data_IF_744629857175
#
_entry.id   IF_744629857175
#
_cell.length_a   1.000
_cell.length_b   1.000
_cell.length_c   1.000
_cell.angle_alpha   90.00
_cell.angle_beta   90.00
_cell.angle_gamma   90.00
#
_symmetry.space_group_name_H-M   'P 1'
#
loop_
_entity.id
_entity.type
_entity.pdbx_description
1 polymer ?
#
# COMPACT_ATOMS: atom_id res chain seq x y z
N UNK A 1 -23.92 1.31 7.91
CA UNK A 1 -23.82 1.65 7.00
C UNK A 1 -22.21 0.85 7.27
N UNK A 2 -21.86 -0.22 6.34
CA UNK A 2 -20.59 -1.18 6.34
C UNK A 2 -19.64 0.19 5.48
N UNK A 3 -18.28 0.22 6.13
CA UNK A 3 -17.45 0.75 5.73
C UNK A 3 -16.72 0.47 4.47
N UNK A 4 -16.22 0.62 3.20
CA UNK A 4 -15.84 -0.03 2.05
C UNK A 4 -14.62 0.91 2.10
N UNK A 5 -13.95 0.11 1.39
CA UNK A 5 -12.43 0.54 0.74
C UNK A 5 -12.34 0.48 -1.01
N UNK A 6 -11.98 1.21 -2.06
CA UNK A 6 -12.09 1.06 -3.25
C UNK A 6 -10.73 0.82 -3.99
N UNK A 7 -10.94 -0.01 -5.24
CA UNK A 7 -9.91 -0.49 -5.81
C UNK A 7 -9.63 0.41 -7.28
N UNK A 8 -8.03 0.86 -7.09
CA UNK A 8 -7.70 1.45 -8.30
C UNK A 8 -6.73 0.85 -9.16
N UNK A 9 -6.48 1.34 -9.99
CA UNK A 9 -5.36 0.52 -10.68
C UNK A 9 -4.16 1.57 -10.74
N UNK A 10 -2.74 0.70 -10.85
CA UNK A 10 -1.48 1.71 -10.84
C UNK A 10 -1.42 2.79 -11.76
N UNK A 11 -2.44 2.84 -12.73
CA UNK A 11 -2.51 4.18 -13.75
C UNK A 11 -3.38 5.00 -12.86
N UNK A 12 -3.77 5.00 -11.90
CA UNK A 12 -4.45 6.24 -11.05
C UNK A 12 -3.64 6.36 -9.77
N UNK A 13 -2.69 6.15 -9.58
CA UNK A 13 -1.66 6.13 -8.52
C UNK A 13 -1.68 7.90 -8.71
N UNK A 14 -0.52 8.26 -10.27
CA UNK A 14 0.06 9.29 -9.97
C UNK A 14 -0.98 10.28 -9.77
N UNK A 15 -2.16 10.47 -9.91
CA UNK A 15 -3.49 11.64 -9.63
C UNK A 15 -3.50 11.44 -8.54
N UNK A 16 -3.44 9.96 -7.94
CA UNK A 16 -3.94 10.08 -6.60
C UNK A 16 -2.96 10.86 -5.29
N UNK A 17 -1.73 10.70 -5.82
CA UNK A 17 -0.66 11.47 -4.98
C UNK A 17 -0.68 12.68 -5.30
N UNK A 18 -0.88 12.91 -5.86
CA UNK A 18 -0.73 14.72 -6.80
C UNK A 18 -1.49 15.24 -5.77
N UNK A 19 -3.04 14.76 -5.17
CA UNK A 19 -4.35 15.38 -4.78
C UNK A 19 -3.52 14.42 -3.00
N UNK A 20 -2.77 14.12 -3.00
CA UNK A 20 -2.82 14.56 -1.33
C UNK A 20 -2.45 13.22 -0.84
N UNK A 21 -2.91 11.75 -1.60
CA UNK A 21 -2.48 10.80 -0.44
C UNK A 21 -1.48 10.21 -0.53
N UNK A 22 -1.00 9.30 0.75
CA UNK A 22 0.21 8.77 0.96
C UNK A 22 0.28 7.43 0.11
N UNK A 23 1.41 6.33 0.21
CA UNK A 23 1.05 5.21 -1.00
C UNK A 23 2.08 4.50 0.15
N UNK A 24 1.90 3.22 0.51
CA UNK A 24 2.73 2.32 1.41
C UNK A 24 2.75 1.04 0.93
N UNK A 25 3.82 0.98 0.53
CA UNK A 25 4.25 -0.64 -0.34
C UNK A 25 4.62 -1.39 0.91
N UNK A 26 3.31 -2.37 1.12
CA UNK A 26 3.45 -3.43 2.44
C UNK A 26 4.53 -4.61 1.96
N UNK A 27 5.21 -5.08 1.00
CA UNK A 27 5.68 -5.88 0.49
C UNK A 27 6.98 -6.20 1.39
N UNK A 28 8.26 -6.98 1.05
CA UNK A 28 9.05 -7.54 2.37
C UNK A 28 10.26 -6.66 1.46
N UNK A 29 11.45 -6.60 2.08
CA UNK A 29 12.51 -5.97 1.58
C UNK A 29 13.70 -6.59 -0.04
N UNK A 30 12.72 -7.85 -0.09
CA UNK A 30 13.70 -8.49 -0.87
C UNK A 30 13.20 -8.61 -2.57
N UNK A 31 11.70 -8.44 -2.00
CA UNK A 31 11.07 -7.61 -3.09
C UNK A 31 11.31 -6.44 -3.54
N UNK A 32 11.16 -5.33 -2.67
CA UNK A 32 11.46 -3.98 -2.97
C UNK A 32 13.05 -4.09 -3.89
N UNK A 33 13.93 -4.65 -3.54
CA UNK A 33 15.31 -4.90 -4.24
C UNK A 33 14.97 -5.02 -5.63
N UNK A 34 14.22 -6.13 -5.54
CA UNK A 34 13.87 -6.92 -6.85
C UNK A 34 13.59 -5.82 -8.40
N UNK A 35 12.30 -5.36 -7.51
CA UNK A 35 11.26 -4.33 -9.09
C UNK A 35 11.78 -3.36 -8.46
N UNK A 36 12.38 -2.90 -7.46
CA UNK A 36 12.06 -1.22 -7.23
C UNK A 36 10.67 -0.80 -6.52
N UNK A 37 10.31 0.71 -6.46
CA UNK A 37 9.09 0.81 -5.84
C UNK A 37 8.86 1.89 -6.47
N UNK A 38 7.35 2.13 -6.25
CA UNK A 38 6.88 3.61 -6.49
C UNK A 38 7.72 4.57 -5.52
N UNK A 39 8.26 6.08 -6.46
CA UNK A 39 8.93 6.82 -5.76
C UNK A 39 7.90 7.91 -4.69
N UNK A 40 8.83 8.07 -3.47
CA UNK A 40 7.94 8.21 -2.48
C UNK A 40 6.61 7.28 -1.96
N UNK A 41 7.21 5.87 -2.16
CA UNK A 41 6.34 4.98 -0.90
C UNK A 41 6.89 4.78 0.56
N UNK A 42 6.36 4.97 1.34
CA UNK A 42 6.25 4.64 2.50
C UNK A 42 6.90 2.99 2.47
N UNK A 43 7.49 2.24 3.45
CA UNK A 43 7.82 1.04 3.03
C UNK A 43 7.90 0.61 4.25
N UNK A 44 6.31 -0.77 4.33
CA UNK A 44 6.28 -0.74 5.79
C UNK A 44 5.60 -2.51 5.43
N UNK A 45 6.50 -3.46 5.75
CA UNK A 45 6.03 -4.81 5.70
C UNK A 45 4.69 -5.00 6.35
N UNK A 46 4.34 -5.89 6.00
CA UNK A 46 2.58 -6.39 6.75
C UNK A 46 3.32 -7.87 6.83
N UNK A 47 3.22 -8.91 6.08
CA UNK A 47 3.34 -10.22 5.96
C UNK A 47 4.91 -10.61 6.09
N UNK A 48 5.27 -11.43 7.09
CA UNK A 48 6.75 -11.90 6.57
C UNK A 48 6.66 -13.00 5.80
N UNK A 49 7.68 -13.90 5.63
CA UNK A 49 7.91 -14.84 3.88
C UNK A 49 7.01 -16.16 4.54
N UNK A 50 6.87 -15.95 5.82
CA UNK A 50 6.39 -17.22 5.89
C UNK A 50 4.82 -17.07 6.34
N UNK A 51 4.28 -15.93 5.74
CA UNK A 51 2.93 -15.36 5.79
C UNK A 51 2.49 -14.96 6.94
N UNK A 52 2.84 -14.98 8.50
CA UNK A 52 2.76 -14.27 9.56
C UNK A 52 2.73 -12.91 9.22
N UNK A 53 1.99 -12.44 10.63
CA UNK A 53 1.45 -10.89 10.26
C UNK A 53 1.60 -10.47 12.09
N UNK A 54 1.94 -9.12 12.14
CA UNK A 54 1.52 -8.08 13.50
C UNK A 54 0.72 -7.15 13.38
N UNK A 55 -0.75 -7.38 12.87
CA UNK A 55 -1.71 -6.56 12.66
C UNK A 55 -1.68 -5.16 13.47
N UNK A 56 -1.94 -5.06 14.47
CA UNK A 56 -1.76 -4.51 15.69
C UNK A 56 -0.54 -3.43 15.62
N UNK A 57 0.93 -4.06 15.72
CA UNK A 57 1.81 -3.40 15.52
C UNK A 57 2.49 -2.49 14.16
N UNK A 58 2.12 -2.89 13.19
CA UNK A 58 1.88 -2.44 12.02
C UNK A 58 0.82 -1.33 11.77
N UNK A 59 -0.14 -1.25 12.15
CA UNK A 59 -1.50 -0.22 12.46
C UNK A 59 -0.96 0.70 13.29
N UNK A 60 -0.01 0.09 14.60
CA UNK A 60 0.21 1.77 15.09
C UNK A 60 1.84 2.33 14.23
N UNK A 61 2.34 1.77 13.43
CA UNK A 61 3.42 2.14 12.72
C UNK A 61 2.76 2.80 11.67
N UNK A 62 1.62 2.55 11.20
CA UNK A 62 0.91 3.48 9.92
C UNK A 62 0.53 4.40 10.37
N UNK A 63 -0.18 4.91 11.79
CA UNK A 63 -0.33 5.69 12.21
C UNK A 63 0.38 6.84 12.53
N UNK A 64 1.90 6.31 12.46
CA UNK A 64 2.57 7.73 12.98
C UNK A 64 3.31 7.63 11.82
N UNK A 65 3.22 7.12 10.64
CA UNK A 65 3.81 7.53 9.66
C UNK A 65 3.04 8.16 8.37
N UNK A 66 1.48 7.87 8.76
CA UNK A 66 0.56 8.27 7.37
C UNK A 66 -0.52 8.62 8.75
N UNK A 67 -0.83 9.99 8.56
CA UNK A 67 -2.11 10.93 9.54
C UNK A 67 -3.33 9.64 9.13
N UNK A 68 -4.46 9.81 9.93
CA UNK A 68 -5.45 8.61 10.21
C UNK A 68 -6.07 9.39 8.66
N UNK A 69 -6.40 10.90 8.50
CA UNK A 69 -7.56 11.81 7.19
C UNK A 69 -6.80 11.41 6.09
N UNK A 70 -5.62 11.41 5.93
CA UNK A 70 -4.80 11.45 4.52
C UNK A 70 -5.31 10.11 3.93
N UNK A 71 -5.61 10.57 2.43
CA UNK A 71 -5.73 8.86 1.73
C UNK A 71 -5.40 8.26 1.97
N UNK A 72 -5.47 6.94 1.48
CA UNK A 72 -3.93 5.74 1.85
C UNK A 72 -4.23 5.24 0.70
N UNK A 73 -2.99 4.73 0.10
CA UNK A 73 -2.91 3.94 -1.28
C UNK A 73 -2.11 2.23 -0.84
N UNK A 74 -2.79 1.53 -1.02
CA UNK A 74 -1.78 0.00 -0.30
C UNK A 74 -1.01 -0.36 -1.81
N UNK A 75 -0.28 -0.55 -1.67
CA UNK A 75 0.21 -1.73 -2.73
C UNK A 75 1.34 -2.61 -2.53
N UNK A 76 0.80 -3.94 -3.01
CA UNK A 76 2.11 -5.37 -3.00
C UNK A 76 2.19 -5.71 -4.45
N UNK A 77 1.89 -6.87 -5.08
CA UNK A 77 2.82 -7.46 -5.71
C UNK A 77 1.44 -7.47 -6.63
N UNK A 78 0.22 -8.24 -6.72
CA UNK A 78 -0.70 -7.91 -6.66
C UNK A 78 -1.96 -7.69 -6.91
N UNK A 79 -1.94 -6.93 -5.64
CA UNK A 79 -3.20 -6.06 -4.79
C UNK A 79 -3.86 -7.30 -4.19
N UNK A 80 -3.25 -8.90 -3.69
CA UNK A 80 -3.88 -9.39 -3.08
C UNK A 80 -4.07 -9.13 -1.52
N UNK A 81 -2.70 -9.20 -0.90
CA UNK A 81 -2.23 -9.10 -0.29
C UNK A 81 -2.61 -8.19 0.80
N UNK A 82 -2.87 -6.88 -0.33
CA UNK A 82 -3.09 -5.36 0.08
C UNK A 82 -4.67 -5.56 -0.04
N UNK A 83 -5.51 -6.01 -0.65
CA UNK A 83 -7.07 -6.69 -0.35
C UNK A 83 -6.92 -6.78 1.13
N UNK A 84 -6.41 -7.85 1.72
CA UNK A 84 -6.79 -8.54 3.29
C UNK A 84 -6.55 -7.29 4.19
N UNK A 85 -4.97 -6.52 4.09
CA UNK A 85 -5.03 -5.22 4.62
C UNK A 85 -6.48 -4.48 4.51
N UNK A 86 -6.65 -4.47 3.65
CA UNK A 86 -7.96 -2.85 3.41
C UNK A 86 -9.07 -3.58 3.77
N UNK A 87 -8.85 -5.00 4.11
CA UNK A 87 -10.46 -5.55 4.84
C UNK A 87 -10.22 -5.35 6.11
N UNK A 88 -8.78 -5.83 6.65
CA UNK A 88 -8.62 -5.69 8.09
C UNK A 88 -8.86 -3.78 8.68
N UNK A 89 -7.84 -2.72 7.92
CA UNK A 89 -8.22 -1.90 7.95
C UNK A 89 -9.82 -1.25 8.52
N UNK A 90 -10.81 -1.38 7.36
CA UNK A 90 -12.41 -0.89 7.63
C UNK A 90 -12.46 -1.77 8.94
N UNK A 91 -12.36 -2.31 9.15
CA UNK A 91 -12.65 -3.08 10.75
C UNK A 91 -12.10 -2.45 11.82
N UNK A 92 -10.94 -1.88 12.15
CA UNK A 92 -10.33 -1.54 13.64
C UNK A 92 -9.84 0.23 13.39
N UNK A 93 -10.12 0.28 12.04
CA UNK A 93 -9.34 1.65 11.73
C UNK A 93 -10.62 2.57 11.46
N UNK A 94 -10.37 4.03 12.02
CA UNK A 94 -11.43 4.88 11.93
C UNK A 94 -10.80 5.99 10.24
N UNK A 95 -10.34 5.55 9.22
CA UNK A 95 -9.69 6.14 8.14
C UNK A 95 -10.73 6.07 7.11
N UNK A 96 -10.89 6.90 6.30
CA UNK A 96 -12.07 6.76 5.42
C UNK A 96 -12.17 6.48 4.43
N UNK A 97 -10.38 7.47 3.58
CA UNK A 97 -10.51 6.97 1.84
C UNK A 97 -8.91 5.98 2.12
N UNK A 98 -9.67 5.09 1.75
CA UNK A 98 -8.46 3.96 1.47
C UNK A 98 -8.28 2.97 0.51
N UNK A 99 -7.66 2.64 -0.21
CA UNK A 99 -7.40 2.11 -1.74
C UNK A 99 -6.43 1.54 -1.79
N UNK A 100 -6.87 0.04 -2.65
CA UNK A 100 -6.10 -1.08 -3.24
C UNK A 100 -5.28 -0.80 -4.38
N UNK A 101 -4.40 -0.62 -4.32
CA UNK A 101 -4.34 -0.73 -5.98
C UNK A 101 -3.82 -2.06 -6.40
N UNK A 102 -5.24 -2.20 -7.06
CA UNK A 102 -5.88 -3.82 -7.30
C UNK A 102 -4.74 -4.90 -8.57
N UNK A 103 -3.84 -3.65 -9.03
CA UNK A 103 -2.87 -4.52 -10.06
C UNK A 103 -1.62 -4.43 -9.37
N UNK A 104 -1.04 -3.96 -8.33
CA UNK A 104 -0.21 -3.89 -7.75
C UNK A 104 1.32 -2.98 -8.03
N UNK A 105 2.38 -3.46 -7.66
CA UNK A 105 3.72 -3.26 -8.56
C UNK A 105 3.41 -3.65 -10.33
N UNK A 106 3.15 -5.41 -9.93
CA UNK A 106 2.99 -5.64 -11.56
C UNK A 106 2.14 -4.77 -12.33
N UNK A 107 1.31 -4.38 -12.05
CA UNK A 107 0.79 -3.52 -13.02
C UNK A 107 1.09 -2.11 -13.20
N UNK A 108 1.96 -1.67 -12.22
CA UNK A 108 2.71 -0.38 -12.43
C UNK A 108 4.12 -0.72 -13.68
N UNK A 109 4.55 -1.95 -13.36
CA UNK A 109 5.53 -2.07 -14.35
C UNK A 109 5.04 -2.40 -15.51
N UNK A 110 4.18 -3.21 -15.77
CA UNK A 110 3.66 -3.65 -17.13
C UNK A 110 2.89 -2.06 -18.19
N UNK A 111 2.89 -1.17 -17.41
CA UNK A 111 2.62 0.48 -17.90
C UNK A 111 3.98 0.82 -18.30
N UNK A 112 4.85 0.66 -17.93
CA UNK A 112 6.29 1.13 -18.14
C UNK A 112 6.62 2.27 -16.73
N UNK A 113 5.75 2.52 -16.27
CA UNK A 113 6.24 3.60 -15.20
C UNK A 113 7.31 3.53 -14.73
N UNK A 114 8.16 4.84 -14.34
CA UNK A 114 9.76 4.25 -13.87
C UNK A 114 9.36 3.52 -12.07
N UNK A 115 10.72 3.10 -11.59
CA UNK A 115 10.29 3.22 -10.54
C UNK A 115 11.84 3.86 -9.69
N UNK A 116 11.87 3.80 -8.71
CA UNK A 116 13.11 4.31 -7.34
C UNK A 116 13.61 2.93 -7.01
N UNK A 117 14.77 3.07 -6.81
CA UNK A 117 15.69 2.28 -5.93
C UNK A 117 15.37 2.30 -3.85
N UNK A 118 15.10 1.28 -3.41
CA UNK A 118 14.30 1.21 -2.15
C UNK A 118 15.07 2.22 -0.85
N UNK A 119 16.90 2.15 -1.43
CA UNK A 119 18.23 2.45 -0.44
C UNK A 119 17.92 1.62 0.72
N UNK A 120 17.46 0.33 0.72
CA UNK A 120 17.82 -1.45 1.43
C UNK A 120 18.52 -2.00 1.17
#
# INVERSE_FOLDING_TARGET
>A
MRRKYKQVKSVEIHDLLHQGAAIVDVRRPEEWQLTGIVEGSQLLTFFDNQGNSQPGEWLKLLNQIVPVDQPLLLICRTGHRTGLICEYLIEVSSRLDIYNVSDGILGWLAEGFPVADSNL
#
